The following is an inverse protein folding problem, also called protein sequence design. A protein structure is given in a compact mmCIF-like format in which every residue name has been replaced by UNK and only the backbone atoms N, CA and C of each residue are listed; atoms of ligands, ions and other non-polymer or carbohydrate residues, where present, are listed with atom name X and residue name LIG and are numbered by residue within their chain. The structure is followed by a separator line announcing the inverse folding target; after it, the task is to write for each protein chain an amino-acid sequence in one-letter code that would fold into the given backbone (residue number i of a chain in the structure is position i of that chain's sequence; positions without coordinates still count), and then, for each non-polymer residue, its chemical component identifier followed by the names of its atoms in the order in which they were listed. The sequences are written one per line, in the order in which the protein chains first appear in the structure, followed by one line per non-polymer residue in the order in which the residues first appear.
data_IF_696918754166
#
_entry.id   IF_696918754166
#
_cell.length_a   1.000
_cell.length_b   1.000
_cell.length_c   1.000
_cell.angle_alpha   90.00
_cell.angle_beta   90.00
_cell.angle_gamma   90.00
#
_symmetry.space_group_name_H-M   'P 1'
#
loop_
_entity.id
_entity.type
_entity.pdbx_description
1 polymer ?
#
# COMPACT_ATOMS: atom_id res chain seq x y z
N UNK A 1 -1.85 17.37 -5.48
CA UNK A 1 -0.32 17.32 -5.21
C UNK A 1 0.03 18.32 -3.96
N UNK A 2 -0.85 19.09 -3.66
CA UNK A 2 -0.14 20.15 -2.61
C UNK A 2 0.12 19.68 -0.96
N UNK A 3 -0.40 18.49 -0.49
CA UNK A 3 -0.52 18.60 0.83
C UNK A 3 0.56 17.68 1.55
N UNK A 4 1.05 16.51 0.34
CA UNK A 4 2.04 15.48 0.47
C UNK A 4 3.10 16.14 1.33
N UNK A 5 3.60 17.19 0.81
CA UNK A 5 4.94 17.94 1.56
C UNK A 5 4.82 18.11 3.10
N UNK A 6 3.62 17.63 3.80
CA UNK A 6 3.74 17.93 5.75
C UNK A 6 3.85 16.20 5.87
N UNK A 7 4.13 15.61 5.43
CA UNK A 7 4.36 14.11 5.85
C UNK A 7 5.36 13.46 6.37
N UNK A 8 5.91 13.41 7.87
CA UNK A 8 7.31 13.16 8.09
C UNK A 8 7.79 12.09 7.80
N UNK A 9 8.71 12.07 6.78
CA UNK A 9 9.23 10.23 6.52
C UNK A 9 8.80 10.04 5.03
N UNK A 10 7.95 11.24 4.48
CA UNK A 10 7.24 11.05 2.77
C UNK A 10 7.57 11.81 1.88
N UNK A 11 8.93 10.99 1.37
CA UNK A 11 10.15 11.24 0.23
C UNK A 11 10.03 10.92 -1.23
N UNK A 12 8.40 10.93 -1.45
CA UNK A 12 8.38 10.78 -3.27
C UNK A 12 8.35 11.64 -3.69
N UNK A 13 9.16 11.46 -5.36
CA UNK A 13 9.59 12.16 -5.97
C UNK A 13 10.81 13.00 -5.89
N UNK A 14 11.48 12.84 -4.80
CA UNK A 14 12.57 13.72 -3.53
C UNK A 14 14.07 12.90 -4.30
N UNK A 15 14.94 13.31 -3.98
CA UNK A 15 16.36 13.13 -4.56
C UNK A 15 16.56 11.95 -3.50
N UNK A 16 16.29 12.22 -2.06
CA UNK A 16 16.52 10.68 -1.08
C UNK A 16 15.85 9.32 -1.44
N UNK A 17 15.33 9.21 -2.34
CA UNK A 17 14.89 7.97 -2.94
C UNK A 17 15.75 7.65 -3.90
N UNK A 18 16.09 6.13 -3.50
CA UNK A 18 17.07 5.63 -4.81
C UNK A 18 16.50 4.94 -6.01
N UNK A 19 17.12 5.02 -6.98
CA UNK A 19 16.57 4.63 -8.29
C UNK A 19 16.24 3.19 -8.13
N UNK A 20 15.04 2.58 -8.55
CA UNK A 20 14.24 1.18 -8.50
C UNK A 20 15.60 0.48 -8.95
N UNK A 21 15.57 -0.65 -8.65
CA UNK A 21 16.46 -1.97 -9.92
C UNK A 21 15.45 -2.46 -10.81
N UNK A 22 14.20 -2.07 -10.54
CA UNK A 22 13.01 -2.24 -11.74
C UNK A 22 13.19 -1.69 -12.35
N UNK A 23 12.96 -1.67 -13.82
CA UNK A 23 12.75 -1.03 -15.25
C UNK A 23 11.71 -1.20 -15.48
N UNK A 24 11.18 0.40 -16.02
CA UNK A 24 9.94 0.19 -16.98
C UNK A 24 9.40 -1.11 -17.66
N UNK A 25 10.78 -1.36 -18.78
CA UNK A 25 9.67 -2.95 -19.37
C UNK A 25 9.91 -3.88 -18.50
N UNK A 26 10.76 -3.96 -16.97
CA UNK A 26 9.97 -5.06 -15.84
C UNK A 26 8.78 -4.93 -15.71
N UNK A 27 8.58 -3.40 -15.19
CA UNK A 27 7.80 -3.53 -14.81
C UNK A 27 6.07 -3.33 -15.92
N UNK A 28 6.60 -3.34 -17.00
CA UNK A 28 5.44 -3.62 -18.12
C UNK A 28 5.00 -5.34 -17.97
N UNK A 29 6.18 -5.82 -17.64
CA UNK A 29 5.77 -7.44 -17.89
C UNK A 29 5.44 -8.07 -16.51
N UNK A 30 5.16 -7.27 -15.42
CA UNK A 30 4.50 -7.25 -14.26
C UNK A 30 3.31 -7.33 -14.01
N UNK A 31 2.93 -5.78 -14.91
CA UNK A 31 1.58 -5.82 -14.53
C UNK A 31 0.61 -6.64 -15.98
N UNK A 32 1.10 -7.50 -16.75
CA UNK A 32 0.96 -8.72 -17.59
C UNK A 32 0.46 -9.39 -16.73
N UNK A 33 1.45 -9.72 -15.93
CA UNK A 33 1.50 -11.21 -15.10
C UNK A 33 0.41 -11.23 -13.83
N UNK A 34 -0.27 -9.81 -13.65
CA UNK A 34 -1.38 -9.74 -12.76
C UNK A 34 -2.60 -8.81 -13.82
N UNK A 35 -2.88 -9.26 -14.86
CA UNK A 35 -3.35 -8.88 -15.59
C UNK A 35 -4.19 -7.32 -15.81
N UNK A 36 -3.06 -6.30 -15.44
CA UNK A 36 -3.68 -4.91 -15.25
C UNK A 36 -3.36 -4.44 -16.21
N UNK A 37 -4.55 -3.10 -16.88
CA UNK A 37 -4.30 -2.40 -18.01
C UNK A 37 -5.08 -0.75 -17.92
N UNK A 38 -5.56 -0.75 -18.73
CA UNK A 38 -6.74 0.41 -19.17
C UNK A 38 -7.42 0.94 -18.20
N UNK A 39 -8.65 -0.47 -18.22
CA UNK A 39 -9.86 -0.14 -16.82
C UNK A 39 -9.24 -0.33 -16.03
N UNK A 40 -8.32 -0.91 -15.62
CA UNK A 40 -7.66 -1.07 -14.05
C UNK A 40 -7.38 0.54 -13.66
N UNK A 41 -6.16 1.04 -14.77
CA UNK A 41 -6.18 2.38 -13.89
C UNK A 41 -7.24 3.69 -14.15
N UNK A 42 -7.88 3.24 -14.79
CA UNK A 42 -9.11 4.12 -15.16
C UNK A 42 -10.54 4.03 -13.50
N UNK A 43 -10.77 2.58 -13.21
CA UNK A 43 -11.01 2.36 -12.26
C UNK A 43 -10.11 2.60 -10.81
N UNK A 44 -8.82 2.45 -10.81
CA UNK A 44 -8.43 3.47 -9.63
C UNK A 44 -8.51 4.68 -9.67
N UNK A 45 -8.19 5.32 -10.36
CA UNK A 45 -9.01 6.87 -10.62
C UNK A 45 -10.19 6.96 -10.24
N UNK A 46 -11.29 6.45 -10.57
CA UNK A 46 -12.44 6.17 -10.05
C UNK A 46 -12.36 5.88 -8.36
N UNK A 47 -11.88 5.43 -7.99
CA UNK A 47 -11.44 5.04 -6.58
C UNK A 47 -10.98 6.08 -5.89
N UNK A 48 -10.57 6.94 -5.92
CA UNK A 48 -9.58 8.25 -5.61
C UNK A 48 -10.52 8.44 -4.34
N UNK A 49 -11.78 9.37 -4.73
CA UNK A 49 -12.90 10.12 -4.36
C UNK A 49 -12.99 9.61 -3.19
N UNK A 50 -13.35 8.21 -3.70
CA UNK A 50 -14.11 7.50 -2.56
C UNK A 50 -13.11 6.79 -1.38
N UNK A 51 -11.73 6.83 -1.45
CA UNK A 51 -10.99 6.58 -0.45
C UNK A 51 -10.31 7.40 0.00
N UNK A 52 -10.19 8.84 -0.75
CA UNK A 52 -9.98 9.80 -0.26
C UNK A 52 -11.05 10.37 1.05
N UNK A 53 -12.19 10.08 1.15
CA UNK A 53 -13.19 10.62 1.52
C UNK A 53 -13.65 9.80 3.00
N UNK A 54 -13.21 8.55 2.79
CA UNK A 54 -12.85 7.39 3.56
C UNK A 54 -11.80 6.88 4.17
N UNK A 55 -11.14 7.81 4.36
CA UNK A 55 -9.47 7.65 4.38
C UNK A 55 -9.19 7.18 5.84
N UNK A 56 -9.65 7.81 6.98
CA UNK A 56 -9.51 7.39 8.50
C UNK A 56 -10.42 6.28 8.84
N UNK A 57 -11.50 5.47 8.22
CA UNK A 57 -11.94 5.09 8.51
C UNK A 57 -11.44 3.50 8.05
N UNK A 58 -10.88 3.67 6.42
CA UNK A 58 -10.05 2.36 6.14
C UNK A 58 -8.75 2.19 6.77
N UNK A 59 -7.83 3.39 7.41
CA UNK A 59 -7.22 2.79 8.47
C UNK A 59 -7.29 2.38 9.47
N UNK A 60 -8.48 2.47 9.76
CA UNK A 60 -9.21 2.25 11.31
C UNK A 60 -9.54 0.82 11.58
N UNK A 61 -9.45 0.13 10.34
CA UNK A 61 -10.05 -1.40 10.20
C UNK A 61 -8.84 -2.12 9.85
N UNK A 62 -7.97 -1.34 8.88
CA UNK A 62 -6.54 -2.10 8.89
C UNK A 62 -5.11 -2.02 9.64
N UNK A 63 -5.54 -0.90 10.93
CA UNK A 63 -4.79 -1.00 12.02
C UNK A 63 -5.67 -1.96 12.95
N UNK A 64 -6.72 -2.01 13.42
CA UNK A 64 -7.70 -2.76 14.02
C UNK A 64 -7.34 -3.74 13.69
N UNK A 65 -7.74 -4.70 12.87
CA UNK A 65 -6.80 -5.53 11.95
C UNK A 65 -5.57 -6.04 12.81
N UNK A 66 -4.67 -4.98 12.09
CA UNK A 66 -2.57 -5.63 12.65
C UNK A 66 -2.64 -5.43 14.01
N UNK A 67 -3.67 -4.33 14.99
CA UNK A 67 -3.59 -4.57 16.17
C UNK A 67 -4.19 -5.61 17.13
N UNK A 68 -5.06 -6.43 16.53
CA UNK A 68 -5.63 -7.57 17.13
C UNK A 68 -4.92 -8.83 16.31
N UNK A 69 -4.07 -8.81 16.02
CA UNK A 69 -3.18 -10.13 15.68
C UNK A 69 -1.48 -9.81 16.05
N UNK A 70 -1.56 -10.89 17.11
CA UNK A 70 -0.02 -10.27 17.83
C UNK A 70 0.86 -10.62 16.95
N UNK A 71 1.18 -11.75 16.06
CA UNK A 71 2.46 -11.71 15.10
C UNK A 71 2.42 -10.82 14.21
N UNK A 72 1.37 -10.00 13.67
CA UNK A 72 1.51 -8.73 12.72
C UNK A 72 1.75 -7.70 13.65
N UNK A 73 1.53 -7.17 14.49
CA UNK A 73 1.71 -6.20 15.63
C UNK A 73 3.14 -6.03 16.28
N UNK A 74 3.87 -7.21 16.72
CA UNK A 74 4.96 -7.55 16.55
C UNK A 74 5.88 -6.48 15.60
N UNK A 75 5.43 -6.17 14.65
CA UNK A 75 5.97 -5.54 13.42
C UNK A 75 6.59 -4.32 13.74
N UNK A 76 5.63 -3.60 14.88
CA UNK A 76 5.55 -2.28 15.53
C UNK A 76 5.96 -2.25 17.17
N UNK A 77 6.51 -3.32 17.49
CA UNK A 77 6.63 -3.30 18.93
C UNK A 77 8.37 -3.53 18.99
N UNK A 78 8.15 -2.65 20.28
CA UNK A 78 9.91 -2.38 20.65
C UNK A 78 10.35 -3.76 20.88
N UNK A 79 12.14 -3.59 20.47
CA UNK A 79 13.25 -5.16 20.73
C UNK A 79 13.03 -4.79 21.96
N UNK A 80 13.25 -4.31 22.90
CA UNK A 80 13.61 -4.22 24.00
C UNK A 80 12.39 -4.47 25.04
N UNK A 81 11.34 -3.78 24.75
CA UNK A 81 10.01 -4.10 25.47
C UNK A 81 9.09 -4.98 25.05
N UNK A 82 9.13 -5.61 24.14
CA UNK A 82 8.09 -6.21 23.16
C UNK A 82 6.27 -5.49 22.93
N UNK A 83 6.82 -4.30 23.55
CA UNK A 83 5.54 -3.35 23.58
C UNK A 83 5.34 -2.66 22.54
N UNK A 84 4.07 -2.52 21.57
CA UNK A 84 4.12 -1.72 20.67
C UNK A 84 4.33 0.00 20.66
N UNK A 85 5.03 -0.02 19.86
CA UNK A 85 5.53 2.08 19.92
C UNK A 85 4.53 2.78 19.15
N UNK A 86 3.70 3.45 20.15
CA UNK A 86 2.50 4.15 19.75
C UNK A 86 2.80 5.22 19.04
N UNK A 87 3.58 6.23 18.91
CA UNK A 87 4.11 7.25 18.19
C UNK A 87 4.44 6.65 16.62
N UNK A 88 5.03 5.57 16.57
CA UNK A 88 5.65 4.56 15.36
C UNK A 88 4.70 4.29 14.82
N UNK A 89 3.72 3.79 15.16
CA UNK A 89 2.16 3.32 14.42
C UNK A 89 1.66 5.00 13.75
N UNK A 90 1.57 5.59 14.72
CA UNK A 90 0.53 6.85 14.44
C UNK A 90 1.39 7.64 13.17
N UNK A 91 2.91 7.90 12.77
CA UNK A 91 3.72 8.54 12.12
C UNK A 91 3.61 7.13 10.57
N UNK A 92 3.76 5.93 10.72
CA UNK A 92 3.65 5.17 9.67
C UNK A 92 2.04 5.03 8.77
N UNK A 93 1.20 5.42 10.19
CA UNK A 93 -0.15 5.30 9.48
C UNK A 93 -0.94 7.02 8.55
N UNK A 94 0.30 8.14 8.69
CA UNK A 94 0.10 9.28 7.60
C UNK A 94 0.81 8.58 6.48
N UNK A 95 1.86 8.05 6.78
CA UNK A 95 2.73 7.78 5.36
C UNK A 95 1.20 6.52 4.80
N UNK A 96 0.90 5.82 5.46
CA UNK A 96 -0.29 4.91 5.22
C UNK A 96 -1.14 5.13 4.02
N UNK A 97 -1.91 6.44 4.78
CA UNK A 97 -3.10 7.17 4.11
C UNK A 97 -2.41 7.65 3.26
N UNK A 98 -1.38 8.24 2.70
CA UNK A 98 -0.99 8.76 1.41
C UNK A 98 -0.55 7.62 0.86
N UNK A 99 -0.21 6.35 0.81
CA UNK A 99 -0.34 5.28 -0.06
C UNK A 99 -1.46 4.83 -0.86
N UNK A 100 -2.10 5.13 -0.02
CA UNK A 100 -3.53 4.55 -0.76
C UNK A 100 -4.18 5.53 -1.57
N UNK A 101 -3.85 6.97 -1.70
CA UNK A 101 -4.17 8.14 -2.65
C UNK A 101 -2.87 8.00 -3.69
N UNK A 102 -1.98 7.68 -3.15
CA UNK A 102 -0.89 7.91 -4.17
C UNK A 102 -1.22 6.29 -5.36
N UNK A 103 -1.64 5.41 -4.63
CA UNK A 103 -2.34 3.49 -5.39
C UNK A 103 -3.59 4.61 -6.74
N UNK A 104 -4.20 5.36 -5.64
CA UNK A 104 -5.61 5.08 -6.48
C UNK A 104 -5.38 6.46 -7.71
N UNK A 105 -4.63 7.58 -7.77
CA UNK A 105 -4.43 8.29 -8.78
C UNK A 105 -3.33 7.73 -9.66
N UNK A 106 -2.92 6.47 -9.90
CA UNK A 106 -3.03 5.74 -11.26
C UNK A 106 -1.77 6.29 -11.99
N UNK A 107 -0.75 7.18 -10.93
CA UNK A 107 0.24 7.82 -11.43
C UNK A 107 1.28 7.04 -11.58
N UNK A 108 1.90 6.36 -12.30
CA UNK A 108 2.97 4.75 -12.26
C UNK A 108 4.06 4.76 -13.31
N UNK A 109 4.98 5.97 -13.05
CA UNK A 109 6.02 6.52 -13.75
C UNK A 109 7.14 6.09 -12.71
N UNK A 110 8.67 6.39 -13.49
CA UNK A 110 9.70 6.17 -12.49
C UNK A 110 10.06 6.33 -11.80
N UNK A 111 9.42 7.66 -11.09
CA UNK A 111 9.30 8.30 -9.65
C UNK A 111 8.70 7.40 -8.43
N UNK A 112 7.44 6.66 -9.15
CA UNK A 112 6.35 5.51 -8.64
C UNK A 112 7.68 4.25 -8.30
N UNK A 113 7.72 3.81 -9.58
CA UNK A 113 9.00 2.80 -9.22
C UNK A 113 9.94 3.09 -7.99
N UNK A 114 10.61 4.14 -8.22
CA UNK A 114 11.63 4.09 -7.09
C UNK A 114 10.79 4.37 -5.34
N UNK A 115 10.21 5.03 -5.52
CA UNK A 115 8.84 4.82 -4.26
C UNK A 115 8.83 3.66 -3.59
N UNK A 116 8.17 2.78 -4.86
CA UNK A 116 7.92 1.45 -4.47
C UNK A 116 9.06 0.46 -3.99
N UNK A 117 9.98 0.91 -4.45
CA UNK A 117 11.86 0.20 -3.79
C UNK A 117 11.72 0.52 -2.42
N UNK A 118 11.89 2.09 -2.29
CA UNK A 118 12.04 2.63 -1.20
C UNK A 118 10.95 2.10 0.38
N UNK A 119 9.19 1.99 -0.39
CA UNK A 119 8.48 0.95 0.58
C UNK A 119 8.97 -0.18 1.23
N UNK A 120 9.42 -0.89 -0.26
CA UNK A 120 10.15 -2.60 0.12
C UNK A 120 11.34 -1.99 1.40
N UNK A 121 12.37 -1.20 0.79
CA UNK A 121 13.88 -0.72 1.84
C UNK A 121 13.00 -1.17 3.27
N UNK A 122 11.67 -0.05 3.26
CA UNK A 122 11.77 0.33 4.74
C UNK A 122 11.00 -0.71 5.27
N UNK A 123 10.33 -1.55 4.72
CA UNK A 123 9.82 -3.07 5.29
C UNK A 123 10.56 -4.18 5.57
N UNK A 124 11.94 -4.00 5.14
CA UNK A 124 12.87 -4.88 5.03
C UNK A 124 14.18 -4.00 5.98
N UNK A 125 15.11 -4.95 6.76
CA UNK A 125 15.91 -4.90 7.16
C UNK A 125 17.61 -3.81 7.03
N UNK A 126 16.93 -3.31 5.65
CA UNK A 126 17.72 -2.10 4.95
C UNK A 126 17.42 -0.64 5.11
N UNK A 127 16.26 -0.81 5.25
CA UNK A 127 15.66 0.98 6.28
C UNK A 127 14.58 0.33 7.17
N UNK A 128 14.14 -0.17 7.49
CA UNK A 128 13.21 -0.34 8.69
C UNK A 128 13.90 0.52 9.83
N UNK A 129 12.96 0.63 10.71
CA UNK A 129 13.09 1.55 11.64
C UNK A 129 13.88 2.61 11.68
N UNK A 130 13.90 3.55 10.38
CA UNK A 130 15.51 4.14 10.39
C UNK A 130 14.51 5.40 9.82
N UNK A 131 13.52 5.40 9.45
CA UNK A 131 12.57 6.65 8.83
C UNK A 131 11.93 7.60 10.30
N UNK A 132 11.17 6.90 10.75
CA UNK A 132 10.93 7.38 12.51
C UNK A 132 12.00 7.50 13.41
N UNK A 133 13.23 6.96 12.97
CA UNK A 133 14.40 6.64 14.15
C UNK A 133 14.23 6.03 15.09
N UNK A 134 13.43 4.53 15.42
CA UNK A 134 12.74 3.62 16.33
C UNK A 134 13.69 2.32 16.62
N UNK A 135 13.64 2.13 17.69
CA UNK A 135 13.75 0.28 17.56
C UNK A 135 12.64 -0.10 18.10
N UNK A 136 12.53 -0.96 17.18
CA UNK A 136 11.03 -1.81 16.82
C UNK A 136 11.72 -3.54 16.01
N UNK A 137 11.36 -4.39 16.17
CA UNK A 137 11.57 -5.42 15.38
C UNK A 137 12.34 -5.54 13.78
N UNK A 138 13.38 -6.32 13.34
CA UNK A 138 13.74 -5.62 12.55
C UNK A 138 13.59 -5.54 10.98
N UNK A 139 13.12 -6.26 10.72
CA UNK A 139 12.38 -6.40 9.38
C UNK A 139 10.89 -6.61 9.56
N UNK A 140 9.90 -6.75 8.77
CA UNK A 140 8.45 -7.23 8.43
C UNK A 140 8.96 -8.68 7.63
N UNK A 141 8.39 -10.02 8.01
CA UNK A 141 8.44 -11.18 7.31
C UNK A 141 7.68 -10.87 6.08
N UNK A 142 8.84 -11.52 4.93
CA UNK A 142 7.40 -11.24 3.84
C UNK A 142 6.64 -11.94 3.98
N UNK A 143 6.01 -13.04 4.48
CA UNK A 143 4.86 -14.24 4.03
C UNK A 143 3.81 -13.29 4.86
N UNK A 144 4.11 -12.13 5.76
CA UNK A 144 3.19 -11.46 6.36
C UNK A 144 2.55 -10.58 5.32
N UNK A 145 3.66 -9.82 4.93
CA UNK A 145 3.73 -8.67 3.72
C UNK A 145 2.69 -9.54 2.44
N UNK A 146 3.26 -10.55 1.97
CA UNK A 146 2.46 -11.41 1.27
C UNK A 146 0.89 -11.82 1.14
N UNK A 147 0.71 -11.88 2.31
CA UNK A 147 -0.61 -12.46 2.95
C UNK A 147 -1.77 -11.33 3.14
N UNK A 148 -1.00 -10.07 3.50
CA UNK A 148 -1.75 -8.78 3.88
C UNK A 148 -2.37 -8.57 2.60
N UNK A 149 -1.93 -8.87 1.31
CA UNK A 149 -2.68 -8.35 -0.05
C UNK A 149 -4.56 -8.73 -0.17
N UNK A 150 -4.99 -10.08 0.90
CA UNK A 150 -6.03 -10.14 1.12
C UNK A 150 -7.01 -9.26 1.86
N UNK A 151 -6.57 -9.14 3.19
CA UNK A 151 -7.15 -7.96 4.25
C UNK A 151 -7.04 -7.05 3.21
N UNK A 152 -5.97 -6.29 2.60
CA UNK A 152 -5.68 -4.80 2.30
C UNK A 152 -6.97 -4.43 1.01
N UNK A 153 -7.76 -5.47 0.34
CA UNK A 153 -8.09 -5.43 -1.36
C UNK A 153 -9.49 -5.77 -0.60
N UNK A 154 -10.09 -7.05 -0.29
CA UNK A 154 -10.95 -7.20 0.26
C UNK A 154 -11.63 -6.11 1.23
N UNK A 155 -11.27 -5.48 2.39
CA UNK A 155 -11.55 -4.43 3.28
C UNK A 155 -12.09 -3.58 2.75
N UNK A 156 -11.40 -3.12 1.75
CA UNK A 156 -12.02 -1.94 0.74
C UNK A 156 -13.55 -2.11 0.16
N UNK A 157 -13.94 -3.07 -0.19
CA UNK A 157 -15.21 -3.38 -1.18
C UNK A 157 -16.83 -2.76 -0.17
N UNK A 158 -16.45 -2.51 1.06
CA UNK A 158 -17.70 -2.23 1.33
C UNK A 158 -17.32 -0.54 1.13
N UNK A 159 -16.41 0.13 1.11
CA UNK A 159 -16.31 1.69 0.59
C UNK A 159 -16.55 1.98 -0.12
N UNK A 160 -15.89 1.33 -1.33
CA UNK A 160 -15.94 1.45 -2.78
C UNK A 160 -17.74 1.01 -3.40
N UNK A 161 -18.47 0.49 -2.68
CA UNK A 161 -19.86 0.24 -2.92
C UNK A 161 -20.56 1.68 -2.28
N UNK A 162 -20.13 2.17 -1.43
CA UNK A 162 -20.80 3.30 -1.14
C UNK A 162 -20.88 4.49 -1.83
N UNK A 163 -20.10 4.59 -3.28
CA UNK A 163 -20.26 5.40 -4.53
C UNK A 163 -20.77 4.49 -5.65
N UNK A 164 -21.26 3.49 -5.60
CA UNK A 164 -21.58 2.51 -6.76
C UNK A 164 -20.66 2.27 -7.60
N UNK A 165 -19.28 2.61 -7.39
CA UNK A 165 -18.24 1.69 -7.99
C UNK A 165 -18.16 0.56 -7.95
N UNK A 166 -18.97 -0.52 -7.36
CA UNK A 166 -19.11 -1.98 -7.40
C UNK A 166 -20.20 -2.40 -8.26
N UNK A 167 -21.19 -1.38 -8.39
CA UNK A 167 -22.04 -1.71 -9.26
C UNK A 167 -22.23 -1.71 -10.47
N UNK A 168 -21.21 -1.11 -11.37
CA UNK A 168 -20.92 -1.34 -12.58
C UNK A 168 -19.67 -1.94 -13.23
N UNK A 169 -20.50 -3.67 -13.46
CA UNK A 169 -19.98 -5.08 -14.00
C UNK A 169 -18.89 -5.80 -13.73
N UNK A 170 -19.32 -6.43 -12.53
CA UNK A 170 -18.48 -7.85 -12.82
C UNK A 170 -19.28 -8.67 -13.89
N UNK A 171 -18.40 -8.74 -15.08
CA UNK A 171 -18.98 -9.32 -16.41
C UNK A 171 -18.01 -10.22 -15.96
N UNK A 172 -18.90 -11.72 -16.19
CA UNK A 172 -18.07 -13.10 -16.25
C UNK A 172 -17.51 -13.06 -17.62
N UNK A 173 -16.08 -12.98 -17.66
CA UNK A 173 -15.54 -12.84 -19.15
C UNK A 173 -14.47 -13.49 -19.10
N UNK A 174 -13.67 -13.73 -17.88
CA UNK A 174 -12.68 -14.48 -17.15
C UNK A 174 -12.50 -16.02 -17.42
N UNK A 175 -13.35 -16.59 -18.32
CA UNK A 175 -13.02 -17.78 -18.62
C UNK A 175 -13.39 -18.10 -20.28
N UNK A 176 -12.58 -17.95 -21.16
CA UNK A 176 -12.62 -18.53 -22.50
C UNK A 176 -12.81 -19.92 -22.11
N UNK A 177 -13.93 -20.43 -22.24
CA UNK A 177 -14.37 -21.84 -22.51
C UNK A 177 -15.44 -21.63 -24.02
N UNK A 178 -14.60 -21.63 -25.01
CA UNK A 178 -15.03 -22.26 -26.18
C UNK A 178 -13.63 -22.97 -26.81
N UNK A 179 -13.60 -24.68 -27.11
CA UNK A 179 -13.03 -25.30 -28.02
C UNK A 179 -11.52 -25.56 -27.61
N UNK A 180 -11.45 -26.78 -26.72
CA UNK A 180 -10.67 -27.62 -27.66
C UNK A 180 -11.01 -29.03 -25.88
#
# INVERSE_FOLDING_TARGET
MKDSKKIFGYTFGTSEVPTSPVTDKDFELMKKSVLFGEEDIKYLKLSYDVLKDYLEEILDVWYGFVGSNPHLLSSFSSKDEGKPISEYLASVRKRFGQWILDTASAEYDQDWLNYQYEIGLRHHRTKKNKTDNVKAAEHVPFRDLFLLIFPITFTLKPFLAKKGILNSRISSSIIGTDEI
#
